data_IF_890986724943
#
_entry.id   IF_890986724943
#
_cell.length_a   1.000
_cell.length_b   1.000
_cell.length_c   1.000
_cell.angle_alpha   90.00
_cell.angle_beta   90.00
_cell.angle_gamma   90.00
#
_symmetry.space_group_name_H-M   'P 1'
#
loop_
_entity.id
_entity.type
_entity.pdbx_description
1 polymer ?
#
# COMPACT_ATOMS: atom_id res chain seq x y z
N UNK A 1 -49.26 -22.20 -89.37
CA UNK A 1 -48.40 -20.91 -88.96
C UNK A 1 -48.73 -21.15 -87.71
N UNK A 2 -47.54 -20.90 -87.10
CA UNK A 2 -46.99 -20.40 -86.13
C UNK A 2 -47.70 -19.50 -85.24
N UNK A 3 -47.62 -19.36 -84.31
CA UNK A 3 -48.03 -18.26 -82.93
C UNK A 3 -47.41 -18.63 -81.49
N UNK A 4 -46.21 -19.28 -81.36
CA UNK A 4 -45.51 -18.90 -80.40
C UNK A 4 -45.79 -18.77 -79.03
N UNK A 5 -45.91 -20.14 -78.25
CA UNK A 5 -45.08 -20.00 -76.98
C UNK A 5 -45.32 -18.78 -76.32
N UNK A 6 -46.14 -18.69 -75.42
CA UNK A 6 -46.68 -17.88 -74.53
C UNK A 6 -46.09 -18.59 -72.87
N UNK A 7 -44.89 -17.75 -72.90
CA UNK A 7 -44.16 -18.42 -71.52
C UNK A 7 -44.88 -17.74 -70.33
N UNK A 8 -45.47 -18.36 -69.28
CA UNK A 8 -46.25 -18.14 -67.98
C UNK A 8 -45.22 -18.06 -67.61
N UNK A 9 -45.31 -15.87 -67.52
CA UNK A 9 -43.93 -15.89 -66.44
C UNK A 9 -44.51 -15.84 -65.07
N UNK A 10 -45.22 -17.06 -64.04
CA UNK A 10 -45.27 -16.53 -63.09
C UNK A 10 -44.31 -15.77 -62.80
N UNK A 11 -45.05 -14.74 -62.26
CA UNK A 11 -44.35 -13.55 -61.48
C UNK A 11 -43.83 -14.63 -59.83
N UNK A 12 -42.74 -13.82 -59.65
CA UNK A 12 -42.02 -14.80 -58.08
C UNK A 12 -43.19 -14.15 -56.77
N UNK A 13 -43.35 -15.14 -55.71
CA UNK A 13 -44.48 -14.25 -55.03
C UNK A 13 -44.29 -13.50 -54.50
N UNK A 14 -45.01 -12.41 -54.70
CA UNK A 14 -44.68 -10.89 -54.20
C UNK A 14 -44.48 -11.23 -52.24
N UNK A 15 -43.43 -11.09 -51.97
CA UNK A 15 -42.89 -11.38 -50.15
C UNK A 15 -43.65 -9.48 -49.56
N UNK A 16 -44.73 -9.69 -49.00
CA UNK A 16 -44.86 -8.64 -47.98
C UNK A 16 -43.77 -8.05 -47.82
N UNK A 17 -44.21 -6.69 -47.81
CA UNK A 17 -43.28 -6.15 -47.62
C UNK A 17 -42.97 -5.68 -46.08
N UNK A 18 -44.90 -5.31 -45.71
CA UNK A 18 -45.14 -5.30 -44.37
C UNK A 18 -44.64 -6.29 -43.33
N UNK A 19 -44.83 -7.80 -43.17
CA UNK A 19 -44.61 -8.60 -42.91
C UNK A 19 -42.93 -8.31 -42.61
N UNK A 20 -41.91 -8.05 -43.74
CA UNK A 20 -40.27 -8.18 -43.48
C UNK A 20 -40.27 -6.84 -42.76
N UNK A 21 -40.94 -5.61 -42.87
CA UNK A 21 -40.77 -4.22 -42.13
C UNK A 21 -40.73 -5.02 -40.82
N UNK A 22 -42.06 -5.81 -40.00
CA UNK A 22 -42.40 -5.94 -39.14
C UNK A 22 -41.40 -7.54 -38.37
N UNK A 23 -40.86 -7.84 -39.29
CA UNK A 23 -39.87 -9.01 -38.68
C UNK A 23 -38.55 -7.88 -38.53
N UNK A 24 -38.41 -7.46 -39.22
CA UNK A 24 -37.04 -6.23 -39.08
C UNK A 24 -36.82 -5.98 -38.11
N UNK A 25 -38.14 -4.84 -37.65
CA UNK A 25 -38.44 -4.14 -36.17
C UNK A 25 -38.33 -5.12 -34.73
N UNK A 26 -38.37 -6.41 -35.10
CA UNK A 26 -39.04 -7.34 -34.28
C UNK A 26 -37.53 -8.07 -34.04
N UNK A 27 -36.42 -8.05 -34.81
CA UNK A 27 -34.89 -8.29 -34.61
C UNK A 27 -34.39 -7.00 -34.07
N UNK A 28 -34.32 -6.17 -34.69
CA UNK A 28 -34.29 -4.82 -34.04
C UNK A 28 -34.18 -4.01 -32.55
N UNK A 29 -35.17 -4.56 -32.50
CA UNK A 29 -35.54 -4.80 -30.87
C UNK A 29 -35.05 -5.71 -29.95
N UNK A 30 -35.04 -7.09 -30.57
CA UNK A 30 -34.14 -8.47 -29.70
C UNK A 30 -32.90 -7.93 -29.47
N UNK A 31 -31.80 -7.44 -30.67
CA UNK A 31 -30.48 -6.96 -30.76
C UNK A 31 -30.65 -6.36 -29.17
N UNK A 32 -31.26 -4.77 -29.40
CA UNK A 32 -31.09 -3.85 -28.61
C UNK A 32 -31.04 -4.44 -27.30
N UNK A 33 -32.03 -5.43 -26.79
CA UNK A 33 -31.78 -6.29 -25.57
C UNK A 33 -30.90 -7.20 -25.11
N UNK A 34 -30.48 -7.51 -26.11
CA UNK A 34 -29.42 -8.17 -25.57
C UNK A 34 -28.06 -7.61 -25.86
N UNK A 35 -27.63 -6.41 -26.95
CA UNK A 35 -26.16 -5.30 -25.99
C UNK A 35 -26.66 -4.84 -25.07
N UNK A 36 -27.82 -4.77 -24.66
CA UNK A 36 -28.63 -4.02 -23.49
C UNK A 36 -27.74 -5.00 -21.59
N UNK A 37 -28.11 -6.20 -22.12
CA UNK A 37 -27.69 -7.52 -21.26
C UNK A 37 -26.10 -7.46 -21.25
N UNK A 38 -25.84 -7.79 -22.42
CA UNK A 38 -24.41 -7.57 -22.31
C UNK A 38 -23.70 -6.96 -21.79
N UNK A 39 -23.47 -5.55 -21.68
CA UNK A 39 -23.24 -4.22 -20.97
C UNK A 39 -23.61 -4.29 -20.11
N UNK A 40 -24.69 -4.91 -19.27
CA UNK A 40 -24.88 -4.73 -17.69
C UNK A 40 -23.84 -5.99 -17.06
N UNK A 41 -23.74 -7.41 -17.73
CA UNK A 41 -23.04 -8.49 -17.48
C UNK A 41 -21.86 -8.56 -17.38
N UNK A 42 -20.69 -7.29 -18.50
CA UNK A 42 -19.90 -7.13 -18.39
C UNK A 42 -19.04 -5.42 -17.54
N UNK A 43 -19.97 -4.73 -17.13
CA UNK A 43 -19.91 -3.99 -16.26
C UNK A 43 -19.46 -4.50 -14.98
N UNK A 44 -20.67 -5.74 -14.78
CA UNK A 44 -20.59 -6.42 -13.35
C UNK A 44 -19.33 -7.16 -12.96
N UNK A 45 -18.76 -7.72 -14.43
CA UNK A 45 -17.81 -8.45 -14.41
C UNK A 45 -16.75 -7.41 -14.47
N UNK A 46 -16.44 -6.96 -14.97
CA UNK A 46 -15.56 -5.82 -14.66
C UNK A 46 -15.43 -4.81 -13.00
N UNK A 47 -16.63 -4.90 -12.40
CA UNK A 47 -16.73 -4.51 -11.04
C UNK A 47 -16.06 -5.66 -10.05
N UNK A 48 -16.47 -6.61 -10.33
CA UNK A 48 -16.02 -7.94 -9.70
C UNK A 48 -14.36 -8.45 -9.92
N UNK A 49 -13.84 -8.27 -10.95
CA UNK A 49 -12.56 -8.15 -11.28
C UNK A 49 -11.71 -6.59 -10.74
N UNK A 50 -12.09 -5.45 -11.06
CA UNK A 50 -11.81 -4.52 -10.67
C UNK A 50 -11.64 -4.71 -9.00
N UNK A 51 -13.51 -4.57 -8.39
CA UNK A 51 -13.47 -5.05 -6.95
C UNK A 51 -11.85 -5.48 -6.58
N UNK A 52 -12.00 -6.86 -6.96
CA UNK A 52 -10.95 -8.13 -6.36
C UNK A 52 -9.39 -8.01 -6.84
N UNK A 53 -9.50 -6.84 -7.87
CA UNK A 53 -8.42 -6.75 -7.86
C UNK A 53 -7.46 -5.83 -7.31
N UNK A 54 -8.34 -4.88 -7.28
CA UNK A 54 -8.38 -3.31 -6.10
C UNK A 54 -8.01 -4.06 -4.39
N UNK A 55 -8.61 -4.82 -3.97
CA UNK A 55 -9.47 -5.24 -2.85
C UNK A 55 -8.39 -6.37 -2.15
N UNK A 56 -7.64 -7.25 -3.37
CA UNK A 56 -6.40 -8.13 -3.22
C UNK A 56 -5.15 -7.31 -2.65
N UNK A 57 -5.01 -6.15 -3.35
CA UNK A 57 -3.84 -5.14 -2.66
C UNK A 57 -4.37 -4.01 -1.87
N UNK A 58 -5.53 -4.75 -0.99
CA UNK A 58 -5.91 -4.27 0.19
C UNK A 58 -6.82 -4.06 1.22
N UNK A 59 -7.21 -5.78 1.25
CA UNK A 59 -8.51 -6.25 1.90
C UNK A 59 -7.74 -7.40 2.32
N UNK A 60 -6.49 -8.10 1.98
CA UNK A 60 -5.99 -9.57 2.49
C UNK A 60 -4.67 -8.82 3.48
N UNK A 61 -5.47 -8.83 4.38
CA UNK A 61 -4.16 -8.24 5.60
C UNK A 61 -3.14 -9.01 5.23
N UNK A 62 -1.88 -8.82 6.27
CA UNK A 62 -0.56 -9.98 6.35
C UNK A 62 -0.77 -11.14 6.36
N UNK A 63 -0.20 -11.54 5.26
CA UNK A 63 -0.27 -13.39 5.81
C UNK A 63 0.30 -13.86 7.04
N UNK A 64 -0.95 -14.94 7.09
CA UNK A 64 -0.72 -15.67 8.23
C UNK A 64 0.46 -16.12 9.47
N UNK A 65 1.56 -16.06 8.70
CA UNK A 65 2.80 -16.73 8.94
C UNK A 65 3.63 -15.76 9.66
N UNK A 66 3.08 -14.00 9.10
CA UNK A 66 3.90 -12.73 9.33
C UNK A 66 3.45 -12.31 10.35
N UNK A 67 1.88 -12.59 10.48
CA UNK A 67 1.32 -12.44 12.20
C UNK A 67 1.56 -13.36 13.42
N UNK A 68 2.09 -14.04 12.73
CA UNK A 68 2.52 -15.73 13.86
C UNK A 68 3.85 -15.07 14.06
N UNK A 69 4.96 -14.76 13.00
CA UNK A 69 6.27 -14.05 13.84
C UNK A 69 6.33 -12.84 14.73
N UNK A 70 5.29 -12.03 14.13
CA UNK A 70 4.51 -10.51 15.29
C UNK A 70 4.86 -11.23 16.17
N UNK A 71 3.93 -12.32 16.50
CA UNK A 71 2.90 -12.33 17.87
C UNK A 71 4.42 -13.35 18.69
N UNK A 72 5.14 -14.35 17.87
CA UNK A 72 6.25 -14.99 18.56
C UNK A 72 7.23 -13.54 19.20
N UNK A 73 6.99 -12.36 18.37
CA UNK A 73 7.93 -11.33 18.45
C UNK A 73 7.29 -10.62 19.69
N UNK A 74 6.42 -10.23 19.73
CA UNK A 74 5.59 -9.56 20.96
C UNK A 74 5.25 -9.59 22.37
N UNK A 75 5.72 -11.95 22.38
CA UNK A 75 5.94 -12.05 23.21
C UNK A 75 7.06 -12.84 23.76
N UNK A 76 8.08 -12.37 23.00
CA UNK A 76 9.70 -12.13 23.91
C UNK A 76 9.70 -10.74 23.88
N UNK A 77 9.44 -9.86 23.95
CA UNK A 77 9.63 -8.68 24.27
C UNK A 77 8.93 -7.78 25.45
N UNK A 78 7.54 -9.00 25.43
CA UNK A 78 6.10 -8.35 26.53
C UNK A 78 5.93 -6.93 26.65
N UNK A 79 6.08 -6.50 25.36
CA UNK A 79 5.37 -4.90 25.36
C UNK A 79 3.93 -5.00 25.55
N UNK A 80 3.36 -6.04 25.02
CA UNK A 80 1.44 -6.10 26.16
C UNK A 80 1.10 -6.46 27.03
N UNK A 81 2.27 -6.97 28.01
CA UNK A 81 1.86 -7.07 29.36
C UNK A 81 2.11 -5.77 30.20
N UNK A 82 2.74 -4.11 29.56
CA UNK A 82 3.03 -2.73 29.87
C UNK A 82 2.22 -2.37 29.35
N UNK A 83 1.16 -1.56 30.39
CA UNK A 83 -0.10 -0.45 29.96
C UNK A 83 0.81 0.71 31.02
N UNK A 84 0.27 1.57 29.63
CA UNK A 84 0.21 2.93 30.11
C UNK A 84 1.89 4.01 30.53
N UNK A 85 2.69 3.21 30.44
CA UNK A 85 4.02 3.74 30.36
C UNK A 85 4.71 3.96 28.89
N UNK A 86 4.85 5.08 28.97
CA UNK A 86 5.31 6.28 28.27
C UNK A 86 7.11 6.67 28.04
N UNK A 87 7.89 6.07 28.99
CA UNK A 87 8.86 6.67 28.92
C UNK A 87 8.88 7.98 29.35
N UNK A 88 8.32 8.62 30.11
CA UNK A 88 7.52 10.21 30.80
C UNK A 88 8.45 9.99 32.32
N UNK A 89 9.99 10.60 32.28
CA UNK A 89 10.89 11.36 32.92
C UNK A 89 11.81 10.05 33.58
N UNK A 90 12.35 9.56 31.73
CA UNK A 90 13.71 8.57 31.93
C UNK A 90 13.81 9.56 30.73
N UNK A 91 15.42 9.25 31.08
CA UNK A 91 16.55 9.91 30.15
C UNK A 91 17.03 8.75 29.18
N UNK A 92 17.49 8.40 27.83
CA UNK A 92 18.10 7.41 27.16
C UNK A 92 18.72 7.84 26.22
N UNK A 93 19.71 7.80 25.75
CA UNK A 93 20.84 8.01 24.96
C UNK A 93 20.92 6.49 24.09
N UNK A 94 21.34 7.22 22.79
CA UNK A 94 21.01 6.22 21.54
C UNK A 94 22.93 6.67 21.34
N UNK A 95 23.48 5.65 21.37
CA UNK A 95 24.99 5.18 20.70
C UNK A 95 25.24 4.42 19.15
N UNK A 96 24.85 4.74 18.37
CA UNK A 96 24.87 4.99 16.70
C UNK A 96 25.15 5.62 15.92
N UNK A 97 24.80 4.87 14.57
CA UNK A 97 24.73 6.49 13.21
C UNK A 97 24.95 7.66 13.33
N UNK A 98 24.29 7.83 14.24
CA UNK A 98 23.18 8.64 14.47
C UNK A 98 22.02 9.23 14.48
N UNK A 99 21.04 10.28 14.27
CA UNK A 99 19.43 10.34 13.67
C UNK A 99 19.66 11.51 12.51
N UNK A 100 18.34 10.85 11.40
CA UNK A 100 17.87 11.60 11.22
C UNK A 100 16.54 12.66 11.52
N UNK A 101 16.94 13.79 11.94
CA UNK A 101 15.45 14.58 12.37
C UNK A 101 14.88 14.97 11.82
N UNK A 102 14.99 14.96 10.38
CA UNK A 102 14.38 15.27 8.85
C UNK A 102 13.27 14.38 8.76
N UNK A 103 13.05 13.19 9.47
CA UNK A 103 12.61 11.57 8.69
C UNK A 103 11.21 12.02 9.17
N UNK A 104 10.19 11.85 8.66
CA UNK A 104 8.93 11.98 8.82
C UNK A 104 8.33 11.40 10.13
N UNK A 105 8.51 10.50 10.61
CA UNK A 105 8.15 9.99 11.64
C UNK A 105 8.99 10.54 13.11
N UNK A 106 10.01 11.01 12.88
CA UNK A 106 10.88 11.77 13.78
C UNK A 106 10.16 13.32 13.62
N UNK A 107 9.32 13.82 13.04
CA UNK A 107 9.27 15.39 13.20
C UNK A 107 8.52 15.82 14.32
N UNK A 108 8.22 15.16 15.20
CA UNK A 108 7.39 15.24 16.75
C UNK A 108 8.23 15.10 17.50
N UNK A 109 9.26 14.85 17.20
CA UNK A 109 10.35 14.17 18.44
C UNK A 109 11.43 15.50 18.68
N UNK A 110 11.50 15.35 19.85
CA UNK A 110 12.40 16.06 20.46
C UNK A 110 13.92 16.16 20.89
N UNK A 111 14.71 16.29 20.38
CA UNK A 111 16.05 15.92 20.71
C UNK A 111 16.51 16.41 22.21
N UNK A 112 16.73 15.61 23.07
CA UNK A 112 17.14 16.95 24.38
C UNK A 112 18.30 16.83 24.51
N UNK A 113 19.76 16.32 23.49
CA UNK A 113 20.84 16.66 23.16
C UNK A 113 21.54 15.60 22.17
N UNK A 114 22.62 15.86 21.59
CA UNK A 114 23.30 15.55 20.39
C UNK A 114 24.63 15.47 20.60
N UNK A 115 25.51 14.70 20.29
CA UNK A 115 27.59 14.14 19.74
C UNK A 115 27.76 13.57 18.88
N UNK A 116 28.66 14.12 18.18
CA UNK A 116 28.89 13.43 16.74
C UNK A 116 30.29 13.44 17.82
N UNK A 117 30.81 12.12 17.93
CA UNK A 117 32.10 11.25 17.87
C UNK A 117 32.79 11.02 16.93
N UNK A 118 32.73 10.95 16.13
CA UNK A 118 33.24 10.46 14.73
C UNK A 118 33.41 12.07 13.91
N UNK A 119 32.47 13.05 13.42
CA UNK A 119 32.81 14.29 12.72
C UNK A 119 33.38 15.26 13.94
N UNK A 120 32.49 14.90 15.08
CA UNK A 120 32.40 16.59 15.73
C UNK A 120 31.65 17.08 14.93
N UNK A 121 30.15 16.92 13.88
CA UNK A 121 29.21 17.91 13.87
C UNK A 121 28.28 18.41 14.75
N UNK A 122 28.20 19.78 14.41
CA UNK A 122 27.30 20.42 15.62
C UNK A 122 25.08 20.14 15.68
N UNK A 123 25.16 19.76 14.20
CA UNK A 123 23.66 18.92 13.79
C UNK A 123 23.70 18.00 13.82
N UNK A 124 22.33 17.27 14.38
CA UNK A 124 22.19 16.00 14.11
C UNK A 124 21.97 15.55 12.96
N UNK A 125 22.61 14.37 12.16
CA UNK A 125 22.83 13.69 11.17
C UNK A 125 22.99 12.38 11.48
N UNK A 126 22.14 11.56 10.59
CA UNK A 126 22.65 9.94 10.11
C UNK A 126 22.89 9.32 8.53
N UNK A 127 24.27 8.99 8.31
CA UNK A 127 24.71 8.63 6.84
C UNK A 127 24.63 7.14 6.79
N UNK A 128 24.03 6.60 7.82
CA UNK A 128 24.16 5.22 7.84
C UNK A 128 22.27 4.88 7.38
N UNK A 129 21.93 5.33 8.72
CA UNK A 129 20.46 5.42 8.44
C UNK A 129 20.22 4.30 9.85
N UNK A 130 21.05 3.42 10.33
CA UNK A 130 20.72 2.39 11.48
C UNK A 130 20.55 3.17 12.75
N UNK A 131 21.17 4.60 13.29
CA UNK A 131 20.49 4.74 14.41
C UNK A 131 19.26 5.77 14.33
N UNK A 132 18.52 6.27 13.06
CA UNK A 132 17.31 6.21 12.75
C UNK A 132 16.54 5.11 12.90
N UNK A 133 16.23 4.32 12.38
CA UNK A 133 15.89 3.12 12.45
C UNK A 133 15.49 2.75 13.88
N UNK A 134 16.90 2.30 14.80
CA UNK A 134 16.75 2.12 16.21
C UNK A 134 16.04 3.58 16.99
N UNK A 135 15.71 4.92 17.25
CA UNK A 135 15.12 5.68 17.15
C UNK A 135 13.76 5.70 17.05
N UNK A 136 13.45 5.03 15.59
CA UNK A 136 12.28 5.13 15.34
C UNK A 136 11.39 3.53 15.96
N UNK A 137 12.49 2.50 16.38
CA UNK A 137 11.14 1.50 17.05
C UNK A 137 11.15 2.37 18.41
N UNK A 138 12.01 3.28 19.27
CA UNK A 138 11.72 3.46 20.48
C UNK A 138 10.99 4.77 20.49
N UNK A 139 10.79 5.76 20.00
CA UNK A 139 10.17 7.24 20.20
C UNK A 139 9.13 7.46 18.67
N UNK A 140 8.97 7.02 17.97
CA UNK A 140 8.67 7.23 16.90
C UNK A 140 6.73 7.82 16.94
N UNK A 141 6.77 8.83 16.51
CA UNK A 141 5.12 9.52 15.96
C UNK A 141 4.42 9.06 14.99
N UNK A 142 3.50 10.02 14.34
CA UNK A 142 2.63 9.79 13.09
C UNK A 142 2.23 8.16 12.52
N UNK A 143 1.53 7.35 13.16
CA UNK A 143 0.95 6.78 12.56
C UNK A 143 2.32 5.16 12.78
N UNK A 144 3.41 5.73 13.15
CA UNK A 144 3.48 4.11 13.76
C UNK A 144 4.07 4.06 15.68
N UNK A 145 3.76 2.85 15.95
CA UNK A 145 3.73 2.45 17.40
C UNK A 145 5.39 2.07 17.32
N UNK A 146 5.47 3.01 18.57
CA UNK A 146 6.88 3.20 19.36
C UNK A 146 6.81 2.67 21.11
N UNK A 147 7.84 3.05 21.07
CA UNK A 147 8.05 1.78 22.86
C UNK A 147 7.70 2.78 23.71
N UNK A 148 8.33 3.77 23.74
CA UNK A 148 8.37 5.12 24.79
C UNK A 148 8.08 6.38 24.06
N UNK A 149 7.32 6.78 23.38
CA UNK A 149 7.33 8.06 23.32
C UNK A 149 7.70 8.72 23.84
N UNK A 150 7.78 9.11 24.87
CA UNK A 150 7.94 10.50 25.73
C UNK A 150 9.25 10.02 26.74
N UNK A 151 10.20 9.76 26.13
CA UNK A 151 11.90 9.87 27.08
C UNK A 151 12.41 10.71 26.11
N UNK A 152 13.03 11.06 27.29
CA UNK A 152 14.41 12.54 27.34
C UNK A 152 14.73 11.99 26.25
N UNK A 153 14.96 12.13 25.10
CA UNK A 153 16.40 11.45 23.79
C UNK A 153 17.56 12.39 23.90
N UNK A 154 18.44 11.39 23.96
CA UNK A 154 19.52 11.91 23.36
C UNK A 154 20.53 10.78 22.40
N UNK A 155 20.78 11.17 21.40
CA UNK A 155 21.78 10.80 20.55
C UNK A 155 23.42 10.76 20.58
N UNK A 156 24.40 10.19 20.64
CA UNK A 156 25.51 9.72 20.04
C UNK A 156 25.80 9.39 19.21
N UNK A 157 26.54 9.51 18.29
CA UNK A 157 27.05 9.26 16.95
C UNK A 157 28.46 8.59 16.79
N UNK A 158 28.52 7.28 17.25
CA UNK A 158 29.49 6.56 17.50
C UNK A 158 30.07 5.61 16.45
N UNK A 159 29.31 5.47 15.40
CA UNK A 159 29.49 4.77 14.10
C UNK A 159 29.58 5.34 12.76
N UNK A 160 30.57 5.04 11.82
CA UNK A 160 30.65 6.02 10.45
C UNK A 160 29.76 5.37 10.09
N UNK A 161 29.65 6.16 8.47
CA UNK A 161 28.78 5.79 7.68
C UNK A 161 28.67 4.06 6.79
N UNK A 162 29.49 3.15 7.71
CA UNK A 162 29.62 2.07 7.17
C UNK A 162 29.29 1.19 8.02
N UNK A 163 28.67 1.88 9.19
CA UNK A 163 28.09 0.86 10.79
C UNK A 163 29.19 0.43 11.47
N UNK A 164 30.76 0.66 11.03
CA UNK A 164 31.15 0.34 12.24
C UNK A 164 32.02 1.27 12.77
N UNK A 165 32.35 1.42 13.66
CA UNK A 165 32.78 2.18 15.33
C UNK A 165 34.88 1.41 15.72
N UNK A 166 34.84 2.09 16.41
CA UNK A 166 36.36 1.64 17.16
C UNK A 166 35.77 1.45 18.92
N UNK A 167 36.24 0.57 19.30
CA UNK A 167 35.73 0.28 20.95
C UNK A 167 36.25 1.37 21.52
N UNK A 168 37.12 2.39 21.24
CA UNK A 168 37.17 3.25 22.00
C UNK A 168 36.51 4.62 21.91
N UNK A 169 36.30 4.92 20.53
CA UNK A 169 34.81 5.81 19.82
C UNK A 169 33.65 5.38 20.57
N UNK A 170 33.55 4.19 20.81
CA UNK A 170 31.65 3.47 21.37
C UNK A 170 31.84 4.02 22.53
N UNK A 171 33.33 3.99 23.42
CA UNK A 171 33.55 4.02 24.80
C UNK A 171 33.65 5.48 25.35
N UNK A 172 34.29 5.85 24.36
CA UNK A 172 33.99 7.58 24.77
C UNK A 172 32.60 8.49 24.63
N UNK A 173 31.62 7.93 23.93
CA UNK A 173 30.22 7.87 23.40
C UNK A 173 29.00 7.76 24.61
#
# INVERSE_FOLDING_TARGET
MDASDVVDVSLPPVVDSRQLEDDLDSLRMLFTWLMGVTIIVAAGVGYIVIKNWVQDSMISGPPAELLANQAAFNQLIQLDEVDGLTGQGVTMCIVDSGIDMSHEALKNVNLAGWKDFIGNESEAYDDQGHGTMMAGIIVAGDGMKSVAPNVELYVAKALAKNGSGSDTGVGDA
#
